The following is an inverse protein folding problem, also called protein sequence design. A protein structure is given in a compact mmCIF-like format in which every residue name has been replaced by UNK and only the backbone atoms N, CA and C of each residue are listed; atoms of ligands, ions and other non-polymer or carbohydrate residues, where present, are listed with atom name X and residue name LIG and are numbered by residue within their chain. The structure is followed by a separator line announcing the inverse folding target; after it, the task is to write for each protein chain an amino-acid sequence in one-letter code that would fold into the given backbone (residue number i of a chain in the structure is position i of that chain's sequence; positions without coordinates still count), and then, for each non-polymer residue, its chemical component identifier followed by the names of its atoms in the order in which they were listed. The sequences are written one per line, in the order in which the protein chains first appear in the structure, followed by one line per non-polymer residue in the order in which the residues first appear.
data_IF_764826452478
#
_entry.id   IF_764826452478
#
_cell.length_a   1.000
_cell.length_b   1.000
_cell.length_c   1.000
_cell.angle_alpha   90.00
_cell.angle_beta   90.00
_cell.angle_gamma   90.00
#
_symmetry.space_group_name_H-M   'P 1'
#
loop_
_entity.id
_entity.type
_entity.pdbx_description
1 polymer ?
#
# COMPACT_ATOMS: atom_id res chain seq x y z
N UNK A 1 5.38 -39.76 -20.98
CA UNK A 1 5.65 -39.81 -20.14
C UNK A 1 5.92 -37.73 -19.96
N UNK A 2 5.59 -37.33 -21.77
CA UNK A 2 5.51 -35.62 -21.99
C UNK A 2 4.73 -35.18 -21.30
N UNK A 3 3.96 -36.31 -22.05
CA UNK A 3 2.18 -34.74 -21.85
C UNK A 3 1.69 -35.08 -19.81
N UNK A 4 2.32 -35.16 -19.89
CA UNK A 4 1.95 -35.87 -17.76
C UNK A 4 2.50 -34.48 -17.24
N UNK A 5 3.90 -33.85 -17.91
CA UNK A 5 4.82 -32.71 -17.07
C UNK A 5 4.00 -31.28 -17.93
N UNK A 6 3.30 -31.23 -19.74
CA UNK A 6 2.69 -30.25 -20.05
C UNK A 6 1.31 -29.90 -19.02
N UNK A 7 0.64 -30.96 -18.75
CA UNK A 7 -0.69 -31.01 -17.59
C UNK A 7 0.01 -30.37 -16.54
N UNK A 8 1.48 -30.44 -15.88
CA UNK A 8 1.53 -29.12 -14.60
C UNK A 8 2.46 -28.06 -14.42
N UNK A 9 2.77 -27.69 -15.66
CA UNK A 9 3.19 -26.29 -15.95
C UNK A 9 1.74 -25.27 -16.10
N UNK A 10 0.44 -25.93 -16.93
CA UNK A 10 -0.44 -24.93 -17.19
C UNK A 10 -1.34 -24.67 -15.61
N UNK A 11 -1.38 -25.20 -14.91
CA UNK A 11 -1.80 -24.67 -13.24
C UNK A 11 -0.84 -23.17 -12.57
N UNK A 12 0.70 -23.48 -13.28
CA UNK A 12 1.17 -22.48 -12.58
C UNK A 12 1.26 -21.05 -12.48
N UNK A 13 0.36 -20.39 -13.97
CA UNK A 13 0.35 -19.73 -14.55
C UNK A 13 -0.40 -18.34 -13.95
N UNK A 14 -1.81 -18.36 -13.05
CA UNK A 14 -2.92 -18.08 -12.67
C UNK A 14 -2.38 -16.75 -11.30
N UNK A 15 -1.39 -16.53 -11.40
CA UNK A 15 -0.71 -16.06 -9.93
C UNK A 15 -0.63 -14.60 -10.09
N UNK A 16 -1.51 -13.79 -10.14
CA UNK A 16 -1.44 -12.06 -9.53
C UNK A 16 -1.15 -11.19 -9.74
N UNK A 17 -1.57 -10.04 -10.56
CA UNK A 17 -1.60 -8.88 -10.93
C UNK A 17 -1.88 -7.56 -10.45
N UNK A 18 -2.80 -7.78 -9.01
CA UNK A 18 -3.08 -6.93 -8.57
C UNK A 18 -2.08 -6.05 -7.25
N UNK A 19 -1.09 -6.35 -7.72
CA UNK A 19 0.12 -6.09 -6.64
C UNK A 19 1.12 -4.55 -6.96
N UNK A 20 0.57 -3.96 -8.20
CA UNK A 20 1.18 -3.26 -8.38
C UNK A 20 0.80 -1.72 -7.56
N UNK A 21 -0.30 -1.21 -7.67
CA UNK A 21 -1.08 -0.18 -6.73
C UNK A 21 -0.97 -0.26 -5.33
N UNK A 22 -0.35 -1.76 -4.69
CA UNK A 22 -0.60 -1.62 -3.50
C UNK A 22 0.68 -1.23 -3.24
N UNK A 23 1.54 -1.77 -4.04
CA UNK A 23 3.21 -1.16 -3.81
C UNK A 23 3.60 -0.09 -3.63
N UNK A 24 3.14 0.88 -4.57
CA UNK A 24 3.33 1.73 -4.63
C UNK A 24 2.81 2.84 -3.60
N UNK A 25 0.98 2.48 -3.19
CA UNK A 25 0.71 3.39 -1.59
C UNK A 25 1.87 3.08 -0.62
N UNK A 26 2.38 2.00 -0.83
CA UNK A 26 3.30 1.54 0.74
C UNK A 26 4.30 2.34 0.80
N UNK A 27 5.07 2.44 -0.48
CA UNK A 27 6.19 3.64 -0.67
C UNK A 27 5.85 5.15 -0.73
N UNK A 28 5.03 5.01 -1.67
CA UNK A 28 4.25 6.61 -1.18
C UNK A 28 3.70 7.00 0.64
N UNK A 29 3.45 5.85 1.42
CA UNK A 29 2.99 6.05 2.39
C UNK A 29 4.00 6.21 3.20
N UNK A 30 5.30 5.68 3.36
CA UNK A 30 6.15 5.37 3.93
C UNK A 30 7.02 6.76 3.65
N UNK A 31 7.22 7.58 2.66
CA UNK A 31 7.30 9.21 2.25
C UNK A 31 7.03 9.73 2.82
N UNK A 32 5.55 9.67 3.25
CA UNK A 32 4.86 11.09 3.64
C UNK A 32 4.82 10.65 5.22
N UNK A 33 4.44 9.61 6.18
CA UNK A 33 4.66 9.26 7.21
C UNK A 33 6.12 9.69 7.98
N UNK A 34 7.44 9.51 6.96
CA UNK A 34 8.87 9.89 7.42
C UNK A 34 8.26 11.53 7.44
N UNK A 35 8.22 12.25 6.46
CA UNK A 35 8.23 13.73 6.41
C UNK A 35 7.38 14.56 7.18
N UNK A 36 6.04 13.66 7.57
CA UNK A 36 5.49 13.81 8.76
C UNK A 36 5.89 14.07 10.05
N UNK A 37 7.09 13.11 10.26
CA UNK A 37 7.41 12.12 11.59
C UNK A 37 6.64 11.54 12.62
N UNK A 38 5.56 10.98 11.41
CA UNK A 38 4.91 9.74 12.38
C UNK A 38 5.56 8.46 11.98
N UNK A 39 4.52 7.59 12.14
CA UNK A 39 4.88 6.10 11.50
C UNK A 39 3.63 5.51 10.70
N UNK A 40 3.80 5.07 9.60
CA UNK A 40 3.07 4.56 8.98
C UNK A 40 1.79 3.45 9.20
N UNK A 41 0.84 3.50 9.87
CA UNK A 41 0.09 2.50 10.50
C UNK A 41 -0.51 1.56 8.86
N UNK A 42 -0.89 2.34 7.90
CA UNK A 42 -1.64 1.82 7.07
C UNK A 42 -1.72 2.65 5.98
N UNK A 43 -1.56 1.72 4.67
CA UNK A 43 -1.91 2.86 2.95
C UNK A 43 -2.88 1.78 2.42
N UNK A 44 -3.52 2.33 1.44
CA UNK A 44 -4.94 1.73 1.12
C UNK A 44 -5.05 2.10 -0.72
N UNK A 45 -4.53 1.40 -1.35
CA UNK A 45 -4.91 2.27 -2.58
C UNK A 45 -7.11 2.70 -2.64
N UNK A 46 -6.98 3.24 -3.81
CA UNK A 46 -8.62 3.98 -3.46
C UNK A 46 -8.78 4.76 -4.82
N UNK A 47 -9.56 4.38 -5.05
CA UNK A 47 -9.95 5.46 -7.36
C UNK A 47 -11.19 6.26 -6.30
N UNK A 48 -10.60 7.95 -6.53
CA UNK A 48 -10.96 8.93 -6.06
C UNK A 48 -11.36 9.80 -7.64
N UNK A 49 -12.51 9.91 -8.49
CA UNK A 49 -12.74 10.96 -9.45
C UNK A 49 -11.91 10.00 -10.64
N UNK A 50 -12.12 9.10 -10.66
CA UNK A 50 -11.47 8.19 -11.68
C UNK A 50 -9.62 8.08 -11.74
N UNK A 51 -9.12 9.01 -10.70
CA UNK A 51 -7.49 8.97 -10.78
C UNK A 51 -7.31 7.78 -9.10
N UNK A 52 -5.85 7.19 -9.26
CA UNK A 52 -5.37 5.84 -8.50
C UNK A 52 -5.00 7.44 -7.31
N UNK A 53 -5.41 7.12 -6.14
CA UNK A 53 -4.81 7.78 -4.97
C UNK A 53 -4.89 6.73 -3.90
N UNK A 54 -4.32 6.92 -2.48
CA UNK A 54 -3.75 6.40 -1.08
C UNK A 54 -4.08 7.15 0.13
N UNK A 55 -5.11 6.40 0.28
CA UNK A 55 -5.26 6.53 1.67
C UNK A 55 -4.36 6.18 3.07
N UNK A 56 -3.69 6.84 3.20
CA UNK A 56 -2.31 7.09 4.25
C UNK A 56 -2.29 7.10 5.95
N UNK A 57 -2.68 6.21 6.76
CA UNK A 57 -2.87 6.48 8.41
C UNK A 57 -1.60 6.52 8.65
N UNK A 58 -1.32 7.57 9.35
CA UNK A 58 0.05 7.80 10.18
C UNK A 58 -0.37 7.80 11.68
N UNK A 59 0.34 7.39 12.64
CA UNK A 59 0.17 7.16 13.96
C UNK A 59 1.70 8.78 14.18
N UNK A 60 1.05 10.22 14.86
CA UNK A 60 1.86 10.88 14.90
C UNK A 60 2.40 10.43 16.62
N UNK A 61 3.54 10.18 17.17
CA UNK A 61 4.13 10.31 18.29
C UNK A 61 3.63 11.19 19.58
N UNK A 62 3.27 10.62 20.76
CA UNK A 62 3.26 11.57 22.11
C UNK A 62 4.55 12.62 22.13
N UNK A 63 4.09 14.23 22.19
CA UNK A 63 4.88 14.84 21.88
C UNK A 63 4.49 16.02 23.32
N UNK A 64 5.17 16.39 24.12
CA UNK A 64 5.00 17.20 25.23
C UNK A 64 3.81 16.97 26.44
N UNK A 65 3.65 15.46 26.65
CA UNK A 65 2.45 15.53 27.15
C UNK A 65 1.27 14.77 26.50
N UNK A 66 1.13 15.82 24.93
CA UNK A 66 -0.07 15.64 24.16
C UNK A 66 -0.29 13.77 24.08
N UNK A 67 -1.38 13.16 24.04
CA UNK A 67 -1.71 12.08 23.42
C UNK A 67 -1.09 11.68 21.55
N UNK A 68 -0.81 10.82 21.13
CA UNK A 68 -0.84 10.26 20.23
C UNK A 68 -2.34 10.79 19.40
N UNK A 69 -1.80 10.41 17.97
CA UNK A 69 -3.05 11.16 17.05
C UNK A 69 -2.92 10.59 16.30
N UNK A 70 -3.84 9.93 15.31
CA UNK A 70 -3.96 9.31 13.49
C UNK A 70 -4.64 10.66 13.10
N UNK A 71 -3.06 10.64 12.01
CA UNK A 71 -3.60 11.48 10.94
C UNK A 71 -4.23 10.51 9.67
N UNK A 72 -5.02 10.96 8.84
CA UNK A 72 -5.69 10.56 7.58
C UNK A 72 -5.57 11.23 6.76
N UNK A 73 -4.60 10.74 5.41
CA UNK A 73 -4.22 12.11 4.51
C UNK A 73 -4.17 10.88 3.60
N UNK A 74 -4.85 11.38 2.26
CA UNK A 74 -5.46 11.09 0.65
C UNK A 74 -4.06 11.95 -0.30
N UNK A 75 -3.08 11.04 -0.74
CA UNK A 75 -2.29 11.49 -1.80
C UNK A 75 -2.56 11.43 -3.19
N UNK A 76 -1.64 11.31 -4.12
CA UNK A 76 -1.76 10.57 -5.31
C UNK A 76 -0.98 9.32 -5.02
N UNK A 77 -0.98 8.57 -5.93
CA UNK A 77 -0.42 7.25 -6.18
C UNK A 77 0.60 6.99 -7.20
N UNK A 78 1.25 7.98 -7.68
CA UNK A 78 1.97 8.49 -8.59
C UNK A 78 3.38 8.71 -7.92
#
# INVERSE_FOLDING_TARGET
MIEKIFLFIMFLSVISVDSVLAADCAEVGKKVSSRQGGTLTRSTPIVRDGENMCVVVIVMPAHNGKKPRRVEVVVPAD
#
